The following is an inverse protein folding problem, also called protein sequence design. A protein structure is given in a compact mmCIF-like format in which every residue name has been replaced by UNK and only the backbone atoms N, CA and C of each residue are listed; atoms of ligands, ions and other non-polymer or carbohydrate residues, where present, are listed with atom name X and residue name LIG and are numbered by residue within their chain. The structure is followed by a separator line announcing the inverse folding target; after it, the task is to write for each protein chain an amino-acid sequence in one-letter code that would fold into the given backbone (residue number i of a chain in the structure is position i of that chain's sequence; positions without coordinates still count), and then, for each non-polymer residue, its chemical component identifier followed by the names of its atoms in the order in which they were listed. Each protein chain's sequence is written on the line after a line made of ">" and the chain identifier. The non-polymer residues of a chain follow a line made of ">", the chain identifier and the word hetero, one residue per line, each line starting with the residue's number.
data_IF_754044539055
#
_entry.id   IF_754044539055
#
_cell.length_a   1.000
_cell.length_b   1.000
_cell.length_c   1.000
_cell.angle_alpha   90.00
_cell.angle_beta   90.00
_cell.angle_gamma   90.00
#
_symmetry.space_group_name_H-M   'P 1'
#
loop_
_entity.id
_entity.type
_entity.pdbx_description
1 polymer ?
#
# COMPACT_ATOMS: atom_id res chain seq x y z
N UNK A 1 -85.40 -36.36 -23.86
CA UNK A 1 -83.88 -37.13 -23.30
C UNK A 1 -82.48 -36.45 -23.50
N UNK A 2 -81.90 -35.37 -22.57
CA UNK A 2 -80.83 -34.65 -23.31
C UNK A 2 -79.75 -34.77 -22.24
N UNK A 3 -78.66 -36.17 -22.52
CA UNK A 3 -77.60 -36.10 -20.93
C UNK A 3 -76.82 -34.85 -21.76
N UNK A 4 -76.26 -34.47 -20.85
CA UNK A 4 -75.35 -33.54 -20.56
C UNK A 4 -74.22 -34.21 -20.02
N UNK A 5 -72.83 -34.00 -20.70
CA UNK A 5 -71.40 -34.09 -20.65
C UNK A 5 -70.90 -32.94 -19.91
N UNK A 6 -70.41 -33.17 -18.59
CA UNK A 6 -69.49 -32.68 -17.80
C UNK A 6 -67.89 -32.91 -18.01
N UNK A 7 -67.67 -31.82 -18.32
CA UNK A 7 -66.32 -32.00 -18.79
C UNK A 7 -65.31 -31.42 -17.76
N UNK A 8 -64.83 -32.25 -16.40
CA UNK A 8 -63.70 -31.86 -15.74
C UNK A 8 -62.58 -31.55 -16.09
N UNK A 9 -61.67 -30.17 -16.00
CA UNK A 9 -60.87 -29.49 -16.51
C UNK A 9 -59.81 -29.94 -15.36
N UNK A 10 -58.95 -30.71 -15.12
CA UNK A 10 -58.11 -30.90 -14.00
C UNK A 10 -56.75 -29.51 -14.01
N UNK A 11 -56.85 -28.19 -13.57
CA UNK A 11 -55.84 -27.98 -13.73
C UNK A 11 -54.81 -27.80 -12.58
N UNK A 12 -53.87 -28.59 -13.56
CA UNK A 12 -52.14 -28.79 -12.60
C UNK A 12 -51.76 -27.47 -13.00
N UNK A 13 -51.50 -27.71 -11.37
CA UNK A 13 -50.77 -25.51 -10.78
C UNK A 13 -49.46 -26.67 -10.47
N UNK A 14 -48.47 -26.15 -11.54
CA UNK A 14 -47.21 -26.59 -11.14
C UNK A 14 -46.60 -25.74 -10.87
N UNK A 15 -46.36 -25.56 -9.40
CA UNK A 15 -45.30 -24.85 -9.08
C UNK A 15 -43.64 -24.85 -9.29
N UNK A 16 -43.70 -23.91 -10.40
CA UNK A 16 -42.65 -23.37 -10.33
C UNK A 16 -41.89 -22.84 -9.10
N UNK A 17 -40.80 -23.42 -8.55
CA UNK A 17 -39.76 -23.38 -7.97
C UNK A 17 -38.81 -22.66 -8.42
N UNK A 18 -38.86 -21.13 -8.13
CA UNK A 18 -37.60 -20.42 -8.80
C UNK A 18 -36.56 -20.46 -7.88
N UNK A 19 -35.77 -21.26 -8.02
CA UNK A 19 -34.75 -21.14 -7.74
C UNK A 19 -33.96 -20.26 -7.79
N UNK A 20 -33.75 -19.28 -6.53
CA UNK A 20 -32.92 -18.11 -6.75
C UNK A 20 -31.88 -18.78 -6.82
N UNK A 21 -31.28 -18.40 -8.35
CA UNK A 21 -29.89 -18.55 -8.83
C UNK A 21 -28.92 -17.43 -8.24
N UNK A 22 -28.43 -17.86 -7.05
CA UNK A 22 -27.77 -16.42 -6.49
C UNK A 22 -26.66 -16.47 -7.13
N UNK A 23 -26.33 -15.54 -8.28
CA UNK A 23 -25.62 -15.05 -8.79
C UNK A 23 -24.35 -14.78 -8.43
N UNK A 24 -23.71 -16.22 -8.59
CA UNK A 24 -22.21 -16.39 -7.67
C UNK A 24 -21.39 -15.47 -9.01
N UNK A 25 -20.73 -14.55 -8.62
CA UNK A 25 -19.72 -14.00 -9.26
C UNK A 25 -18.66 -14.61 -9.73
N UNK A 26 -17.94 -13.91 -10.53
CA UNK A 26 -16.67 -15.43 -11.47
C UNK A 26 -15.83 -16.22 -10.61
N UNK A 27 -15.46 -15.31 -9.00
CA UNK A 27 -14.65 -16.17 -8.08
C UNK A 27 -15.48 -17.27 -6.94
N UNK A 28 -14.87 -18.24 -6.90
CA UNK A 28 -15.73 -19.01 -5.79
C UNK A 28 -14.44 -19.06 -4.56
N UNK A 29 -14.69 -19.21 -3.28
CA UNK A 29 -13.92 -18.78 -2.39
C UNK A 29 -13.29 -19.98 -1.98
N UNK A 30 -12.36 -20.52 -2.71
CA UNK A 30 -10.78 -21.42 -2.96
C UNK A 30 -9.94 -20.13 -3.37
N UNK A 31 -8.78 -21.20 -3.05
CA UNK A 31 -7.72 -20.64 -3.21
C UNK A 31 -7.31 -20.54 -4.76
N UNK A 32 -7.79 -21.75 -5.45
CA UNK A 32 -7.40 -22.26 -7.09
C UNK A 32 -8.37 -21.24 -7.48
N UNK A 33 -9.58 -20.85 -7.07
CA UNK A 33 -10.38 -19.26 -7.89
C UNK A 33 -9.85 -18.08 -7.51
N UNK A 34 -9.24 -18.18 -6.46
CA UNK A 34 -8.81 -16.54 -6.10
C UNK A 34 -7.44 -16.53 -6.90
N UNK A 35 -6.43 -17.24 -7.00
CA UNK A 35 -4.98 -17.45 -7.17
C UNK A 35 -4.94 -17.06 -8.82
N UNK A 36 -6.65 -17.58 -9.87
CA UNK A 36 -6.44 -17.30 -11.17
C UNK A 36 -6.81 -15.53 -11.37
N UNK A 37 -6.68 -14.98 -10.40
CA UNK A 37 -7.18 -13.39 -10.26
C UNK A 37 -5.89 -12.65 -10.89
N UNK A 38 -6.02 -12.01 -11.70
CA UNK A 38 -4.75 -11.29 -12.16
C UNK A 38 -4.68 -9.49 -11.60
N UNK A 39 -3.12 -9.31 -11.46
CA UNK A 39 -2.73 -8.67 -11.05
C UNK A 39 -2.75 -7.18 -11.97
N UNK A 40 -3.98 -6.61 -11.46
CA UNK A 40 -4.18 -5.23 -12.46
C UNK A 40 -2.92 -4.31 -13.45
N UNK A 41 -2.96 -4.26 -14.63
CA UNK A 41 -1.91 -3.76 -15.54
C UNK A 41 -1.76 -2.48 -14.56
N UNK A 42 -2.46 -1.59 -14.10
CA UNK A 42 -2.19 -0.48 -13.87
C UNK A 42 -1.45 -0.09 -12.57
N UNK A 43 -1.81 -1.09 -11.09
CA UNK A 43 -0.21 -1.26 -10.33
C UNK A 43 0.60 -1.87 -10.48
N UNK A 44 0.72 -2.72 -11.66
CA UNK A 44 2.04 -3.34 -12.52
C UNK A 44 2.97 -1.80 -12.95
N UNK A 45 2.40 -0.90 -13.56
CA UNK A 45 2.40 0.55 -14.35
C UNK A 45 2.73 1.48 -13.22
N UNK A 46 1.90 1.84 -12.31
CA UNK A 46 1.82 2.66 -11.28
C UNK A 46 3.69 2.66 -10.44
N UNK A 47 4.32 1.73 -9.97
CA UNK A 47 5.49 1.71 -9.29
C UNK A 47 5.49 2.47 -8.15
N UNK A 48 4.84 3.41 -7.78
CA UNK A 48 4.97 4.37 -6.65
C UNK A 48 3.90 4.88 -5.84
N UNK A 49 3.59 4.44 -4.96
CA UNK A 49 2.67 4.45 -3.62
C UNK A 49 3.01 5.36 -2.20
N UNK A 50 1.66 5.71 -1.88
CA UNK A 50 1.95 6.41 -0.71
C UNK A 50 1.03 6.13 0.46
N UNK A 51 1.25 5.63 1.58
CA UNK A 51 0.51 4.94 2.76
C UNK A 51 0.79 6.06 3.85
N UNK A 52 -0.88 6.10 4.74
CA UNK A 52 -0.28 6.73 5.71
C UNK A 52 -1.15 6.26 6.97
N UNK A 53 -0.31 5.88 8.02
CA UNK A 53 -1.12 5.63 8.86
C UNK A 53 -1.06 6.96 10.18
N UNK A 54 -2.58 6.87 10.32
CA UNK A 54 -3.46 8.24 11.02
C UNK A 54 -4.27 7.24 11.69
N UNK A 55 -4.79 7.83 13.04
CA UNK A 55 -5.41 7.22 13.99
C UNK A 55 -5.24 7.82 15.58
N UNK A 56 -5.70 7.23 16.32
CA UNK A 56 -5.63 7.89 17.67
C UNK A 56 -4.65 7.89 18.49
N UNK A 57 -3.23 6.70 17.95
CA UNK A 57 -2.08 6.78 18.15
C UNK A 57 -1.31 7.81 17.96
N UNK A 58 -1.65 8.33 16.79
CA UNK A 58 -1.20 10.00 16.54
C UNK A 58 -1.14 10.95 17.68
N UNK A 59 -2.33 10.88 18.47
CA UNK A 59 -2.37 11.58 19.98
C UNK A 59 -1.36 11.33 20.78
N UNK A 60 -0.96 10.56 21.49
CA UNK A 60 0.25 10.57 22.12
C UNK A 60 1.75 10.12 21.51
N UNK A 61 1.38 10.00 20.13
CA UNK A 61 2.41 10.20 19.29
C UNK A 61 3.87 9.88 19.71
N UNK A 62 4.53 8.51 20.34
CA UNK A 62 5.25 8.32 20.97
C UNK A 62 5.66 6.44 21.20
N UNK A 63 6.91 6.45 20.71
CA UNK A 63 7.61 5.12 20.98
C UNK A 63 9.13 5.83 21.21
N UNK A 64 9.70 4.52 22.30
CA UNK A 64 11.14 4.72 22.50
C UNK A 64 12.01 5.09 21.38
N UNK A 65 13.37 6.26 21.12
CA UNK A 65 14.11 5.93 20.33
C UNK A 65 15.00 4.96 20.39
N UNK A 66 14.71 3.83 19.68
CA UNK A 66 15.88 2.57 19.91
C UNK A 66 16.19 2.89 18.11
N UNK A 67 17.80 2.03 18.39
CA UNK A 67 18.45 1.82 17.31
C UNK A 67 17.33 0.20 16.16
N UNK A 68 16.74 0.83 15.28
CA UNK A 68 15.84 0.09 14.62
C UNK A 68 14.30 0.75 14.39
N UNK A 69 13.77 0.18 14.21
CA UNK A 69 12.58 0.43 13.85
C UNK A 69 11.69 0.79 15.52
N UNK A 70 11.00 1.61 15.43
CA UNK A 70 9.99 2.02 16.57
C UNK A 70 8.75 2.74 16.35
N UNK A 71 8.05 1.63 16.25
CA UNK A 71 6.23 1.67 16.14
C UNK A 71 5.24 2.45 17.01
N UNK A 72 5.51 3.73 17.18
CA UNK A 72 4.01 4.50 17.52
C UNK A 72 2.83 4.22 17.84
N UNK A 73 2.62 3.76 16.30
CA UNK A 73 0.66 3.31 16.22
C UNK A 73 0.89 1.86 17.25
N UNK A 74 1.92 1.23 17.36
CA UNK A 74 1.71 0.34 18.80
C UNK A 74 1.82 0.76 19.92
N UNK A 75 1.08 1.69 20.41
CA UNK A 75 1.26 2.67 21.70
C UNK A 75 0.10 1.97 22.72
N UNK A 76 -0.74 1.79 22.30
CA UNK A 76 -1.90 1.07 22.70
C UNK A 76 -1.65 -0.44 23.29
N UNK A 77 -1.07 -1.14 22.38
CA UNK A 77 -0.61 -2.34 23.18
C UNK A 77 0.69 -2.40 24.26
N UNK A 78 1.70 -1.51 23.38
CA UNK A 78 2.59 -1.42 24.26
C UNK A 78 2.63 -0.82 25.70
N UNK A 79 1.38 -0.07 26.14
CA UNK A 79 0.73 -0.21 27.63
C UNK A 79 0.15 -1.14 28.36
N UNK A 80 0.18 -2.14 27.79
CA UNK A 80 -0.52 -3.69 28.45
C UNK A 80 1.17 -4.36 29.01
N UNK A 81 1.67 -4.14 28.48
CA UNK A 81 3.02 -4.23 28.78
C UNK A 81 3.90 -4.04 30.09
N UNK A 82 3.83 -4.06 31.10
CA UNK A 82 4.73 -3.37 32.46
C UNK A 82 5.81 -3.21 32.24
N UNK A 83 6.73 -3.69 31.45
CA UNK A 83 8.24 -3.72 31.54
C UNK A 83 8.47 -3.00 30.46
N UNK A 84 7.47 -2.20 29.48
CA UNK A 84 7.55 -1.17 28.44
C UNK A 84 7.79 -0.21 28.45
N UNK A 85 8.81 0.63 27.96
CA UNK A 85 9.33 1.81 28.04
C UNK A 85 7.73 3.02 28.23
N UNK A 86 7.19 2.84 27.06
CA UNK A 86 5.47 3.13 26.97
C UNK A 86 5.12 3.37 28.40
N UNK A 87 4.81 2.52 29.02
CA UNK A 87 3.89 2.38 30.39
C UNK A 87 4.59 3.28 31.32
N UNK A 88 6.09 3.41 31.53
CA UNK A 88 6.41 4.70 32.39
C UNK A 88 6.53 6.02 31.80
N UNK A 89 6.40 6.16 30.64
CA UNK A 89 6.31 7.27 29.48
C UNK A 89 4.84 7.95 30.29
N UNK A 90 3.88 6.84 29.50
CA UNK A 90 2.56 7.03 29.67
C UNK A 90 2.06 7.70 31.03
N UNK A 91 2.32 7.26 32.14
CA UNK A 91 1.80 7.73 33.81
C UNK A 91 2.95 8.44 33.76
N UNK A 92 3.98 8.97 33.83
CA UNK A 92 4.72 10.08 33.46
C UNK A 92 3.98 11.51 33.18
N UNK A 93 3.49 11.16 31.82
CA UNK A 93 2.52 12.03 30.82
C UNK A 93 1.46 12.45 30.97
N UNK A 94 0.73 11.22 31.44
CA UNK A 94 -0.46 11.79 31.46
C UNK A 94 -1.72 11.33 32.69
N UNK A 95 -0.85 10.78 33.38
CA UNK A 95 -1.30 10.05 35.30
C UNK A 95 -1.68 8.63 35.04
N UNK A 96 -1.57 7.68 36.21
CA UNK A 96 -2.05 5.86 36.40
C UNK A 96 -3.38 5.89 35.81
N UNK A 97 -4.42 6.68 35.71
CA UNK A 97 -5.84 6.26 35.18
C UNK A 97 -6.20 6.95 33.81
N UNK A 98 -4.96 7.17 33.23
CA UNK A 98 -5.59 7.53 31.89
C UNK A 98 -5.30 6.13 30.97
N UNK A 99 -6.71 5.99 30.48
CA UNK A 99 -6.41 5.24 29.16
C UNK A 99 -6.54 5.63 27.95
N UNK A 100 -6.18 4.57 26.90
CA UNK A 100 -5.74 4.91 25.58
C UNK A 100 -7.35 5.68 24.82
N UNK A 101 -8.26 5.30 25.57
CA UNK A 101 -9.56 5.84 24.82
C UNK A 101 -9.83 7.21 25.61
N UNK A 102 -9.12 7.58 26.31
CA UNK A 102 -9.13 9.36 26.90
C UNK A 102 -8.42 10.09 25.69
N UNK A 103 -7.91 9.71 24.87
CA UNK A 103 -6.59 9.79 23.62
C UNK A 103 -8.20 10.15 22.56
N UNK A 104 -9.00 10.07 22.53
CA UNK A 104 -9.93 9.49 21.48
C UNK A 104 -10.50 11.10 21.00
N UNK A 105 -11.34 11.33 22.39
CA UNK A 105 -11.45 12.77 22.26
C UNK A 105 -10.88 14.25 22.13
N UNK A 106 -9.18 13.67 22.58
CA UNK A 106 -7.97 14.66 22.11
C UNK A 106 -8.20 14.53 20.88
N UNK A 107 -8.02 13.67 19.48
CA UNK A 107 -7.56 13.70 18.49
C UNK A 107 -9.34 14.86 17.71
N UNK A 108 -8.65 15.62 17.53
CA UNK A 108 -9.63 16.93 16.71
C UNK A 108 -9.62 16.67 15.23
N UNK A 109 -8.50 16.35 14.69
CA UNK A 109 -8.12 15.93 13.09
C UNK A 109 -8.40 17.75 12.58
N UNK A 110 -7.52 18.53 13.36
CA UNK A 110 -8.28 20.26 13.10
C UNK A 110 -7.59 20.32 11.45
N UNK A 111 -6.61 20.03 11.25
CA UNK A 111 -5.89 20.64 10.25
C UNK A 111 -5.70 19.28 9.02
N UNK A 112 -6.59 18.60 9.16
CA UNK A 112 -6.50 17.80 7.97
C UNK A 112 -7.35 17.98 6.76
N UNK A 113 -6.46 18.20 5.64
CA UNK A 113 -6.82 18.51 4.50
C UNK A 113 -6.29 17.67 3.45
N UNK A 114 -7.10 16.70 2.84
CA UNK A 114 -7.45 15.02 1.92
C UNK A 114 -7.05 15.75 0.79
N UNK A 115 -7.12 16.99 0.23
CA UNK A 115 -7.20 17.51 -1.17
C UNK A 115 -5.53 18.04 -0.72
N UNK A 116 -5.24 18.48 0.00
CA UNK A 116 -3.29 19.10 0.02
C UNK A 116 -2.61 17.69 -0.06
N UNK A 117 -3.10 16.37 1.10
CA UNK A 117 -2.29 15.12 1.11
C UNK A 117 -2.38 14.72 -0.30
N UNK A 118 -3.58 14.74 -0.94
CA UNK A 118 -3.61 13.78 -2.42
C UNK A 118 -2.40 14.89 -3.54
N UNK A 119 -2.63 15.92 -3.55
CA UNK A 119 -1.56 17.21 -4.13
C UNK A 119 -0.05 16.42 -3.87
N UNK A 120 -0.39 16.40 -2.20
CA UNK A 120 1.52 15.70 -2.10
C UNK A 120 1.77 14.50 -2.75
N UNK A 121 1.04 13.57 -2.31
CA UNK A 121 1.10 12.31 -3.14
C UNK A 121 1.35 12.50 -4.73
N UNK A 122 0.68 13.29 -5.47
CA UNK A 122 0.79 13.02 -6.88
C UNK A 122 2.16 13.96 -6.90
N UNK A 123 2.59 14.89 -6.30
CA UNK A 123 3.75 15.79 -6.04
C UNK A 123 5.01 14.92 -5.93
N UNK A 124 4.61 14.03 -5.09
CA UNK A 124 6.36 13.34 -5.47
C UNK A 124 6.34 12.11 -5.97
N UNK A 125 5.10 11.68 -6.96
CA UNK A 125 4.85 11.08 -8.06
C UNK A 125 4.32 9.84 -7.87
N UNK A 126 3.90 9.47 -6.83
CA UNK A 126 2.91 8.68 -6.54
C UNK A 126 1.71 8.83 -7.51
N UNK A 127 1.39 7.43 -7.63
CA UNK A 127 0.11 7.00 -8.70
C UNK A 127 -0.86 6.21 -7.67
N UNK A 128 -0.68 6.22 -6.89
CA UNK A 128 -1.67 5.26 -6.21
C UNK A 128 -1.44 5.61 -4.47
N UNK A 129 -2.95 5.77 -3.61
CA UNK A 129 -2.72 6.06 -2.19
C UNK A 129 -3.59 4.94 -1.06
N UNK A 130 -3.04 5.16 -0.15
CA UNK A 130 -3.91 3.89 0.62
C UNK A 130 -3.58 4.59 2.48
N UNK A 131 -4.76 4.61 3.08
CA UNK A 131 -4.32 4.71 4.46
C UNK A 131 -5.40 3.70 5.53
N UNK A 132 -5.05 3.76 6.68
CA UNK A 132 -5.28 2.74 7.93
C UNK A 132 -7.15 2.73 8.01
N UNK A 133 -7.93 2.41 7.28
CA UNK A 133 -9.12 2.31 7.82
C UNK A 133 -9.16 2.13 9.10
N UNK A 134 -8.73 0.91 10.06
CA UNK A 134 -8.96 0.78 10.84
C UNK A 134 -7.38 0.22 11.74
N UNK A 135 -6.81 0.41 12.55
CA UNK A 135 -5.45 -0.13 12.80
C UNK A 135 -5.55 -1.14 13.75
N UNK A 136 -4.92 -1.97 14.53
CA UNK A 136 -5.42 -3.02 15.70
C UNK A 136 -5.73 -2.47 16.90
N UNK A 137 -6.26 -1.42 16.75
CA UNK A 137 -6.90 -0.30 18.38
C UNK A 137 -7.80 -0.46 18.10
N UNK A 138 -8.16 -0.81 17.01
CA UNK A 138 -9.96 -1.29 16.78
C UNK A 138 -10.36 0.52 16.38
N UNK A 139 -10.16 1.45 16.30
CA UNK A 139 -10.48 2.31 15.43
C UNK A 139 -11.05 3.04 14.20
N UNK A 140 -12.21 2.84 14.30
CA UNK A 140 -12.74 2.91 13.08
C UNK A 140 -12.43 5.00 12.17
N UNK A 141 -11.70 4.99 10.66
CA UNK A 141 -11.86 6.18 10.53
C UNK A 141 -13.06 6.60 9.25
N UNK A 142 -14.47 5.35 9.72
CA UNK A 142 -15.46 5.91 8.48
C UNK A 142 -16.57 5.27 9.73
N UNK A 143 -17.61 5.57 9.42
CA UNK A 143 -19.03 5.82 10.11
C UNK A 143 -19.61 5.10 9.97
N UNK A 144 -18.85 3.51 10.40
CA UNK A 144 -19.55 2.04 10.60
C UNK A 144 -20.64 1.66 11.62
N UNK A 145 -21.13 0.67 11.05
CA UNK A 145 -22.90 0.70 11.98
C UNK A 145 -22.17 -0.46 12.67
N UNK A 146 -21.14 -1.06 13.14
CA UNK A 146 -20.64 -2.10 13.78
C UNK A 146 -20.27 -1.52 15.60
N UNK A 147 -19.98 -0.24 15.73
CA UNK A 147 -19.36 0.22 16.45
C UNK A 147 -19.39 1.51 16.46
N UNK A 148 -19.58 2.28 17.61
CA UNK A 148 -19.25 3.81 18.18
C UNK A 148 -18.14 4.34 17.93
N UNK A 149 -16.76 3.36 18.39
CA UNK A 149 -15.57 3.33 18.33
C UNK A 149 -15.14 4.11 17.06
N UNK A 150 -15.37 5.19 16.22
CA UNK A 150 -15.25 5.51 15.34
C UNK A 150 -15.21 7.07 15.03
N UNK A 151 -14.76 7.66 14.15
CA UNK A 151 -13.89 9.04 13.76
C UNK A 151 -15.33 10.02 13.45
N UNK A 152 -16.73 9.36 13.23
CA UNK A 152 -17.96 9.66 12.68
C UNK A 152 -18.12 10.50 14.05
N UNK A 153 -18.33 9.53 15.15
CA UNK A 153 -19.32 9.93 15.96
C UNK A 153 -18.36 10.30 17.42
N UNK A 154 -17.09 10.07 17.31
CA UNK A 154 -15.69 10.21 18.27
C UNK A 154 -14.62 10.93 17.61
N UNK A 155 -14.27 11.52 18.44
CA UNK A 155 -12.89 12.46 18.31
C UNK A 155 -13.46 13.43 16.91
N UNK A 156 -12.71 13.38 15.40
CA UNK A 156 -12.72 14.49 14.36
C UNK A 156 -14.33 14.55 14.25
N UNK A 157 -15.36 14.11 14.47
CA UNK A 157 -16.62 14.15 13.88
C UNK A 157 -16.94 13.86 12.44
N UNK A 158 -16.34 13.28 11.81
CA UNK A 158 -16.01 13.15 10.12
C UNK A 158 -16.11 11.84 9.29
N UNK A 159 -16.41 11.57 8.41
CA UNK A 159 -16.40 10.53 7.55
C UNK A 159 -14.61 10.69 6.94
N UNK A 160 -13.91 10.53 7.78
CA UNK A 160 -12.48 10.63 7.06
C UNK A 160 -12.07 9.94 5.75
N UNK A 161 -12.37 8.65 5.66
CA UNK A 161 -12.12 7.57 4.61
C UNK A 161 -12.91 8.54 3.50
N UNK A 162 -13.91 8.90 3.28
CA UNK A 162 -14.89 9.91 2.34
C UNK A 162 -14.30 10.29 1.50
N UNK A 163 -14.06 11.47 2.77
CA UNK A 163 -13.08 13.05 2.70
C UNK A 163 -11.66 12.09 1.40
N UNK A 164 -10.84 11.26 2.38
CA UNK A 164 -10.00 10.55 1.39
C UNK A 164 -10.24 10.39 0.16
N UNK A 165 -11.17 9.38 -0.17
CA UNK A 165 -10.98 8.92 -1.46
C UNK A 165 -12.10 9.78 -2.57
N UNK A 166 -12.61 10.97 -1.89
CA UNK A 166 -13.49 11.80 -2.80
C UNK A 166 -11.92 12.73 -3.28
N UNK A 167 -11.20 13.24 -2.43
CA UNK A 167 -10.06 13.84 -3.02
C UNK A 167 -8.70 13.34 -3.61
N UNK A 168 -8.70 11.96 -3.34
CA UNK A 168 -7.62 11.25 -4.05
C UNK A 168 -8.22 11.03 -5.44
N UNK A 169 -9.18 10.66 -5.46
CA UNK A 169 -9.70 10.43 -6.95
C UNK A 169 -9.79 11.26 -7.96
N UNK A 170 -10.07 12.82 -6.98
CA UNK A 170 -10.39 14.00 -7.96
C UNK A 170 -9.17 14.25 -8.28
N UNK A 171 -8.51 14.06 -7.98
CA UNK A 171 -6.10 13.90 -8.36
C UNK A 171 -6.08 12.79 -9.09
N UNK A 172 -6.48 12.30 -9.39
CA UNK A 172 -6.71 10.78 -10.77
C UNK A 172 -5.90 9.84 -9.94
N UNK A 173 -5.66 9.31 -8.66
CA UNK A 173 -4.47 8.25 -8.00
C UNK A 173 -5.89 7.14 -7.48
N UNK A 174 -5.02 6.30 -7.70
CA UNK A 174 -5.79 4.55 -7.18
C UNK A 174 -6.13 5.15 -5.62
N UNK A 175 -6.72 4.41 -5.29
CA UNK A 175 -7.16 4.25 -3.94
C UNK A 175 -7.19 3.40 -2.96
N UNK A 176 -6.65 2.92 -2.43
CA UNK A 176 -6.81 1.42 -1.30
C UNK A 176 -7.23 1.67 0.27
N UNK A 177 -7.17 0.76 1.09
CA UNK A 177 -7.19 0.57 2.28
C UNK A 177 -6.31 -0.09 2.75
N UNK A 178 -5.85 0.08 4.14
CA UNK A 178 -5.46 -1.04 5.18
C UNK A 178 -6.08 -1.53 6.15
N UNK A 179 -6.44 -2.30 6.44
CA UNK A 179 -7.49 -3.15 7.94
C UNK A 179 -6.89 -4.58 8.60
N UNK A 180 -6.55 -4.01 9.60
CA UNK A 180 -6.72 -4.48 10.53
C UNK A 180 -7.26 -6.02 10.89
N UNK A 181 -7.40 -7.16 10.40
CA UNK A 181 -8.28 -8.24 11.10
C UNK A 181 -7.86 -8.58 12.29
N UNK A 182 -6.80 -8.44 13.44
CA UNK A 182 -7.65 -8.83 14.74
C UNK A 182 -7.18 -7.16 15.97
N UNK A 183 -7.45 -7.27 17.02
CA UNK A 183 -7.90 -6.00 17.46
C UNK A 183 -7.71 -6.00 19.11
N UNK A 184 -6.84 -5.58 19.35
CA UNK A 184 -6.18 -5.35 20.65
C UNK A 184 -7.49 -5.29 22.13
N UNK A 185 -8.67 -4.21 21.73
CA UNK A 185 -9.49 -4.16 22.96
C UNK A 185 -11.22 -4.25 22.24
N UNK A 186 -11.24 -5.15 21.16
CA UNK A 186 -12.33 -5.73 21.09
C UNK A 186 -12.44 -7.17 21.82
N UNK A 187 -13.59 -6.67 22.93
CA UNK A 187 -14.19 -8.09 23.99
C UNK A 187 -14.34 -9.31 22.97
N UNK A 188 -14.88 -8.98 22.09
CA UNK A 188 -15.38 -10.52 20.95
C UNK A 188 -13.89 -11.40 20.53
N UNK A 189 -13.26 -10.37 20.57
CA UNK A 189 -11.67 -10.78 19.59
C UNK A 189 -11.05 -11.00 20.84
N UNK A 190 -10.91 -10.83 22.05
CA UNK A 190 -10.23 -10.87 23.01
C UNK A 190 -10.86 -11.99 24.12
N UNK A 191 -11.82 -12.09 24.12
CA UNK A 191 -12.59 -12.47 25.41
C UNK A 191 -12.52 -11.93 26.66
N UNK A 192 -11.97 -10.76 26.57
CA UNK A 192 -11.97 -9.74 28.18
C UNK A 192 -13.39 -8.75 27.84
N UNK A 193 -13.92 -8.68 29.16
CA UNK A 193 -14.58 -7.46 29.51
C UNK A 193 -13.91 -6.41 29.35
N UNK A 194 -13.85 -5.68 28.47
CA UNK A 194 -13.21 -4.15 28.24
C UNK A 194 -14.66 -3.49 28.19
N UNK A 195 -14.86 -2.25 28.21
CA UNK A 195 -15.47 -1.47 27.95
C UNK A 195 -15.17 -1.12 26.34
N UNK A 196 -16.48 -1.26 25.60
CA UNK A 196 -15.71 -0.64 23.92
C UNK A 196 -16.98 0.05 23.45
N UNK A 197 -16.56 1.28 23.02
CA UNK A 197 -18.19 1.78 22.47
C UNK A 197 -18.85 1.67 21.58
N UNK A 198 -19.95 1.46 21.90
CA UNK A 198 -21.51 1.11 21.22
C UNK A 198 -21.49 -0.11 20.22
N UNK A 199 -20.45 -1.30 20.77
CA UNK A 199 -20.30 -2.50 20.23
C UNK A 199 -21.35 -2.74 20.06
N UNK A 200 -22.39 -3.58 18.88
CA UNK A 200 -23.77 -3.83 19.15
C UNK A 200 -23.47 -5.55 19.78
N UNK A 201 -24.74 -6.10 20.14
CA UNK A 201 -24.90 -7.30 20.06
C UNK A 201 -24.59 -8.16 19.62
N UNK A 202 -23.32 -8.53 19.16
CA UNK A 202 -23.14 -9.88 18.15
C UNK A 202 -22.26 -10.93 18.96
N UNK A 203 -22.46 -12.10 18.41
CA UNK A 203 -21.71 -13.02 19.02
C UNK A 203 -19.82 -13.60 18.54
N UNK A 204 -19.93 -13.47 17.83
CA UNK A 204 -19.00 -14.00 16.60
C UNK A 204 -18.07 -12.16 16.19
N UNK A 205 -16.70 -12.11 16.47
CA UNK A 205 -15.89 -11.41 16.34
C UNK A 205 -16.08 -11.27 14.39
N UNK A 206 -15.24 -12.32 14.03
CA UNK A 206 -14.91 -12.52 12.53
C UNK A 206 -16.56 -12.54 11.43
N UNK A 207 -17.55 -12.72 11.82
CA UNK A 207 -18.87 -13.40 11.25
C UNK A 207 -19.59 -12.07 11.30
N UNK A 208 -19.94 -12.00 12.63
CA UNK A 208 -20.69 -10.70 12.86
C UNK A 208 -20.45 -9.28 12.75
N UNK A 209 -18.60 -9.12 13.05
CA UNK A 209 -18.27 -8.13 13.41
C UNK A 209 -16.90 -7.77 12.15
N UNK A 210 -16.07 -8.04 11.61
CA UNK A 210 -14.54 -7.93 10.73
C UNK A 210 -15.14 -7.99 9.43
N UNK A 211 -16.18 -9.23 9.24
CA UNK A 211 -16.68 -9.21 7.83
C UNK A 211 -17.25 -8.47 7.74
N UNK A 212 -18.16 -8.31 8.68
CA UNK A 212 -19.75 -6.98 7.71
C UNK A 212 -18.56 -5.72 7.83
N UNK A 213 -17.71 -5.37 8.63
CA UNK A 213 -17.01 -3.89 8.01
C UNK A 213 -16.71 -4.00 6.89
N UNK A 214 -15.78 -5.04 6.51
CA UNK A 214 -15.02 -5.27 5.43
C UNK A 214 -16.16 -5.13 4.25
N UNK A 215 -16.76 -5.57 4.49
CA UNK A 215 -18.20 -5.44 3.51
C UNK A 215 -18.41 -4.32 3.22
N UNK A 216 -18.84 -3.40 4.34
CA UNK A 216 -19.22 -1.67 4.26
C UNK A 216 -18.13 -0.90 3.77
N UNK A 217 -17.15 -1.24 3.74
CA UNK A 217 -16.01 -0.30 3.37
C UNK A 217 -15.76 -0.38 1.62
N UNK A 218 -16.14 -1.77 1.32
CA UNK A 218 -16.26 -2.39 0.20
C UNK A 218 -17.44 -1.66 -0.74
N UNK A 219 -18.42 -1.59 -0.19
CA UNK A 219 -19.93 -1.00 -0.35
C UNK A 219 -19.84 0.79 -0.59
N UNK A 220 -19.26 1.01 0.46
CA UNK A 220 -19.42 2.69 0.46
C UNK A 220 -18.20 3.42 -0.65
N UNK A 221 -16.98 2.67 -0.53
CA UNK A 221 -15.66 3.21 -0.79
C UNK A 221 -15.35 3.05 -2.06
N UNK A 222 -16.05 1.56 -2.49
CA UNK A 222 -14.93 0.83 -3.72
C UNK A 222 -13.93 0.80 -3.94
N UNK A 223 -12.92 0.47 -3.10
CA UNK A 223 -11.52 0.47 -2.70
C UNK A 223 -10.91 -0.28 -4.12
N UNK A 224 -9.87 0.51 -4.62
CA UNK A 224 -8.61 -0.25 -5.58
C UNK A 224 -7.99 -1.38 -4.86
N UNK A 225 -7.73 -1.38 -4.17
CA UNK A 225 -7.21 -1.88 -3.19
C UNK A 225 -7.53 -2.80 -1.76
N UNK A 226 -6.92 -3.94 -1.13
CA UNK A 226 -6.58 -3.86 0.56
C UNK A 226 -5.64 -4.31 0.67
N UNK A 227 -5.00 -3.78 1.47
CA UNK A 227 -3.72 -4.24 1.87
C UNK A 227 -4.00 -4.91 3.42
N UNK A 228 -4.18 -6.26 4.14
CA UNK A 228 -5.42 -7.19 5.33
C UNK A 228 -3.48 -6.60 5.77
N UNK A 229 -3.89 -7.27 7.04
CA UNK A 229 -2.80 -7.18 8.44
C UNK A 229 -3.04 -7.79 9.78
N UNK A 230 -2.58 -8.12 10.27
CA UNK A 230 -2.93 -8.90 11.94
C UNK A 230 -3.07 -10.24 11.53
N UNK A 231 -2.85 -10.63 10.95
CA UNK A 231 -3.63 -12.13 9.77
C UNK A 231 -2.35 -13.26 11.23
N UNK A 232 -1.55 -13.07 11.69
CA UNK A 232 -0.41 -13.78 12.45
C UNK A 232 -0.53 -14.54 13.58
N UNK A 233 -2.08 -13.90 14.17
CA UNK A 233 -2.77 -14.83 15.29
C UNK A 233 -3.32 -16.57 14.96
N UNK A 234 -4.08 -16.18 13.99
CA UNK A 234 -5.02 -17.34 13.50
C UNK A 234 -4.39 -17.87 11.96
N UNK A 235 -4.68 -19.20 11.57
CA UNK A 235 -4.60 -19.72 10.56
C UNK A 235 -5.67 -19.27 9.97
N UNK A 236 -5.96 -18.62 8.24
CA UNK A 236 -6.82 -18.36 7.18
C UNK A 236 -8.33 -19.13 7.42
N UNK A 237 -8.45 -20.01 8.18
CA UNK A 237 -9.98 -20.86 8.04
C UNK A 237 -10.83 -19.76 9.31
N UNK A 238 -9.76 -19.45 10.42
CA UNK A 238 -10.75 -17.99 11.56
C UNK A 238 -10.63 -17.20 10.67
N UNK A 239 -9.65 -16.69 9.99
CA UNK A 239 -10.51 -15.29 9.30
C UNK A 239 -11.34 -15.20 8.29
N UNK A 240 -11.64 -16.26 7.64
CA UNK A 240 -12.09 -16.68 6.78
C UNK A 240 -11.99 -15.80 5.15
N UNK A 241 -10.72 -15.67 4.90
CA UNK A 241 -10.21 -14.79 3.72
C UNK A 241 -10.86 -15.03 2.63
N UNK A 242 -10.82 -16.31 2.70
CA UNK A 242 -10.91 -16.53 0.94
C UNK A 242 -12.40 -16.00 0.54
N UNK A 243 -13.57 -16.60 1.69
CA UNK A 243 -14.63 -15.50 1.34
C UNK A 243 -14.89 -14.19 1.52
N UNK A 244 -14.13 -13.31 2.38
CA UNK A 244 -13.98 -12.24 1.99
C UNK A 244 -13.55 -11.51 0.72
N UNK A 245 -11.81 -12.52 0.13
CA UNK A 245 -11.22 -11.94 -1.30
C UNK A 245 -12.24 -12.58 -2.69
N UNK A 246 -12.93 -13.47 -2.09
CA UNK A 246 -14.22 -13.98 -3.14
C UNK A 246 -15.17 -13.00 -3.26
N UNK A 247 -15.90 -12.20 -2.40
CA UNK A 247 -16.93 -11.01 -1.95
C UNK A 247 -15.63 -10.02 -2.78
N UNK A 248 -14.91 -9.24 -2.38
CA UNK A 248 -14.49 -8.30 -2.62
C UNK A 248 -14.16 -8.65 -4.72
N UNK A 249 -13.54 -9.58 -5.28
CA UNK A 249 -13.72 -9.55 -6.30
C UNK A 249 -14.69 -10.02 -7.46
N UNK A 250 -15.67 -10.53 -6.71
CA UNK A 250 -16.53 -10.66 -7.38
C UNK A 250 -17.80 -8.96 -6.99
N UNK A 251 -17.31 -8.17 -6.50
CA UNK A 251 -18.05 -7.51 -6.07
C UNK A 251 -17.72 -5.70 -7.30
N UNK A 252 -15.91 -6.16 -7.04
CA UNK A 252 -14.88 -5.17 -8.27
C UNK A 252 -15.54 -5.97 -9.70
N UNK A 253 -15.93 -7.04 -9.94
CA UNK A 253 -16.37 -7.32 -11.30
C UNK A 253 -17.62 -6.60 -12.00
N UNK A 254 -18.50 -6.76 -10.66
CA UNK A 254 -20.12 -5.91 -11.32
C UNK A 254 -20.11 -4.89 -11.77
N UNK A 255 -19.21 -3.77 -10.77
CA UNK A 255 -18.36 -2.60 -11.57
C UNK A 255 -17.79 -2.02 -12.75
N UNK A 256 -17.04 -3.33 -13.42
CA UNK A 256 -15.47 -3.62 -14.38
C UNK A 256 -14.26 -2.90 -13.57
N UNK A 257 -14.27 -2.76 -12.37
CA UNK A 257 -13.72 -2.79 -11.97
C UNK A 257 -12.44 -3.03 -11.40
N UNK A 258 -10.99 -3.11 -11.94
CA UNK A 258 -9.78 -3.40 -11.45
C UNK A 258 -9.42 -3.52 -10.10
N UNK A 259 -9.03 -4.79 -9.19
CA UNK A 259 -8.53 -4.40 -7.85
C UNK A 259 -7.85 -5.80 -7.50
N UNK A 260 -6.81 -5.12 -6.33
CA UNK A 260 -5.91 -6.50 -6.05
C UNK A 260 -5.91 -6.63 -4.16
N UNK A 261 -5.52 -7.60 -3.81
CA UNK A 261 -5.16 -7.86 -2.35
C UNK A 261 -3.91 -8.11 -2.68
N UNK A 262 -3.00 -7.72 -1.28
CA UNK A 262 -1.94 -8.16 -0.68
C UNK A 262 -2.11 -9.71 0.14
N UNK A 263 -1.32 -10.19 0.39
CA UNK A 263 -0.73 -11.55 0.96
C UNK A 263 -0.94 -12.12 2.33
N UNK A 264 -1.78 -11.38 3.06
CA UNK A 264 -1.84 -11.63 4.97
C UNK A 264 -3.50 -12.23 4.68
N UNK A 265 -3.43 -13.25 4.72
CA UNK A 265 -4.51 -14.16 4.76
C UNK A 265 -4.65 -14.39 6.07
N UNK A 266 -3.87 -15.50 6.57
CA UNK A 266 -3.62 -15.63 7.98
C UNK A 266 -2.14 -16.24 8.36
N UNK A 267 -2.03 -17.10 9.78
CA UNK A 267 -0.97 -17.64 9.88
C UNK A 267 -0.11 -18.35 8.93
N UNK A 268 0.76 -17.73 8.77
CA UNK A 268 2.31 -19.09 7.48
C UNK A 268 1.58 -18.98 6.57
N UNK A 269 0.81 -17.88 5.74
CA UNK A 269 -0.53 -17.89 3.90
C UNK A 269 0.91 -16.83 3.54
N UNK A 270 1.49 -15.88 4.17
CA UNK A 270 2.42 -14.82 3.14
C UNK A 270 3.02 -15.19 2.16
N UNK A 271 3.44 -14.82 0.95
CA UNK A 271 4.46 -15.52 0.15
C UNK A 271 3.23 -16.46 -0.47
N UNK A 272 1.92 -16.86 -0.58
CA UNK A 272 1.59 -17.78 -1.07
C UNK A 272 0.22 -18.21 -1.89
N UNK A 273 -0.33 -16.89 -1.30
CA UNK A 273 -1.73 -16.67 -1.88
C UNK A 273 -1.64 -14.66 -2.57
N UNK A 274 -2.92 -14.57 -2.96
CA UNK A 274 -2.78 -13.09 -3.39
C UNK A 274 -2.34 -12.45 -4.27
N UNK A 275 -2.70 -11.24 -4.84
CA UNK A 275 -2.44 -10.78 -5.98
C UNK A 275 -0.90 -10.16 -5.77
N UNK A 276 -0.84 -9.66 -4.23
CA UNK A 276 0.74 -8.73 -3.80
C UNK A 276 1.46 -9.61 -2.64
N UNK A 277 2.48 -10.05 -3.21
CA UNK A 277 3.55 -10.24 -2.10
C UNK A 277 4.21 -8.82 -1.43
N UNK A 278 3.88 -9.24 0.17
CA UNK A 278 4.16 -7.64 0.93
C UNK A 278 5.29 -8.21 1.96
N UNK A 279 6.09 -6.68 2.04
CA UNK A 279 7.70 -6.99 2.22
C UNK A 279 7.98 -5.82 2.81
N UNK A 280 7.98 -5.96 4.30
CA UNK A 280 8.24 -5.12 4.78
C UNK A 280 9.85 -4.64 5.49
N UNK A 281 10.31 -3.43 5.76
CA UNK A 281 11.31 -3.49 6.14
C UNK A 281 12.93 -3.91 5.92
N UNK A 282 12.59 -5.33 5.95
CA UNK A 282 13.40 -6.38 5.77
C UNK A 282 14.20 -6.27 4.41
N UNK A 283 13.91 -5.44 3.09
CA UNK A 283 14.47 -5.18 2.23
C UNK A 283 15.39 -4.73 2.20
N UNK A 284 16.89 -5.29 3.30
CA UNK A 284 17.50 -4.72 3.52
C UNK A 284 19.36 -4.59 2.87
N UNK A 285 19.47 -5.99 2.16
CA UNK A 285 20.40 -6.56 1.50
C UNK A 285 20.10 -7.37 0.01
N UNK A 286 19.48 -6.86 -0.46
CA UNK A 286 19.10 -7.77 -1.60
C UNK A 286 18.49 -9.18 -1.42
N UNK A 287 18.55 -9.18 -0.72
CA UNK A 287 18.15 -11.02 -0.13
C UNK A 287 16.92 -11.82 -1.11
N UNK A 288 16.34 -10.69 -1.57
CA UNK A 288 14.68 -11.02 -1.75
C UNK A 288 15.47 -10.85 -3.33
N UNK A 289 15.78 -12.05 -4.09
CA UNK A 289 15.87 -12.22 -5.74
C UNK A 289 14.84 -11.92 -6.21
N UNK A 290 15.32 -12.14 -7.57
CA UNK A 290 13.99 -11.72 -8.73
C UNK A 290 12.73 -12.47 -8.26
N UNK A 291 11.60 -12.00 -7.53
CA UNK A 291 10.56 -12.98 -7.52
C UNK A 291 9.63 -12.35 -8.61
N UNK A 292 9.02 -13.51 -9.15
CA UNK A 292 8.39 -13.81 -10.69
C UNK A 292 7.05 -13.13 -10.34
N UNK A 293 6.81 -13.21 -9.07
CA UNK A 293 5.50 -12.77 -8.68
C UNK A 293 5.07 -11.34 -8.07
N UNK A 294 4.31 -10.38 -8.25
CA UNK A 294 4.35 -8.66 -8.08
C UNK A 294 4.45 -8.94 -6.55
N UNK A 295 5.49 -7.68 -6.12
CA UNK A 295 5.47 -7.73 -4.65
C UNK A 295 5.32 -6.16 -4.48
N UNK A 296 5.46 -5.58 -3.34
CA UNK A 296 5.67 -4.50 -3.00
C UNK A 296 6.58 -4.35 -1.43
N UNK A 297 7.30 -3.67 -1.59
CA UNK A 297 8.18 -2.91 -0.50
C UNK A 297 7.46 -1.99 0.40
N UNK A 298 6.67 -2.15 1.53
CA UNK A 298 6.11 -1.17 2.83
C UNK A 298 7.12 -0.98 3.91
N UNK A 299 7.70 0.63 3.63
CA UNK A 299 7.91 1.15 5.09
C UNK A 299 7.97 2.61 5.59
N UNK A 300 8.25 3.01 6.85
CA UNK A 300 8.06 4.08 7.18
C UNK A 300 8.88 5.16 6.24
N UNK A 301 8.97 6.42 6.10
CA UNK A 301 10.27 7.06 5.61
C UNK A 301 11.16 7.10 6.67
N UNK A 302 10.49 7.26 8.03
CA UNK A 302 11.31 7.14 9.19
C UNK A 302 11.30 5.79 9.52
N UNK A 303 11.65 5.76 10.63
CA UNK A 303 11.75 4.31 11.28
C UNK A 303 10.39 3.97 12.13
N UNK A 304 9.44 4.23 11.92
CA UNK A 304 7.96 4.30 12.53
C UNK A 304 6.58 4.55 11.21
N UNK A 305 6.13 3.58 11.14
CA UNK A 305 4.66 3.63 10.25
C UNK A 305 3.38 5.05 10.79
N UNK A 306 3.42 5.18 12.40
CA UNK A 306 2.46 6.30 12.99
C UNK A 306 3.47 6.96 12.99
N UNK A 307 3.01 8.60 13.21
CA UNK A 307 4.12 10.09 14.08
C UNK A 307 4.31 9.70 14.95
N UNK A 308 5.78 9.50 14.99
CA UNK A 308 6.31 9.71 16.53
C UNK A 308 7.07 10.91 17.07
N UNK A 309 6.67 11.79 17.65
CA UNK A 309 7.52 13.20 18.48
C UNK A 309 8.40 13.57 18.40
N UNK A 310 9.57 12.27 19.09
CA UNK A 310 10.37 12.16 19.15
C UNK A 310 11.80 11.80 17.97
N UNK A 311 10.65 11.28 16.52
CA UNK A 311 11.50 11.41 15.02
C UNK A 311 11.50 12.64 14.66
N UNK A 312 12.91 12.96 13.93
CA UNK A 312 13.25 14.06 12.98
C UNK A 312 13.86 13.63 11.79
N UNK A 313 14.75 14.62 11.49
CA UNK A 313 15.24 14.37 10.07
C UNK A 313 16.61 13.08 10.07
N UNK A 314 17.21 13.14 10.75
CA UNK A 314 18.20 11.88 11.29
C UNK A 314 17.42 10.34 10.77
N UNK A 315 16.62 10.58 11.24
CA UNK A 315 15.57 9.24 11.41
C UNK A 315 15.11 8.99 10.01
N UNK A 316 14.95 10.03 9.35
CA UNK A 316 14.26 9.54 7.94
C UNK A 316 15.42 9.10 6.83
N UNK A 317 14.80 8.40 6.01
CA UNK A 317 15.68 8.04 4.65
C UNK A 317 16.24 9.07 4.08
N UNK A 318 17.15 9.78 3.48
CA UNK A 318 17.99 10.68 3.20
C UNK A 318 17.39 10.29 1.48
N UNK A 319 17.03 11.81 1.03
CA UNK A 319 16.73 11.66 -0.25
C UNK A 319 16.96 10.64 -0.93
N UNK A 320 18.34 10.67 -1.20
CA UNK A 320 19.61 9.61 -2.26
C UNK A 320 18.92 8.35 -1.72
N UNK A 321 19.03 7.76 -0.33
CA UNK A 321 18.53 6.37 0.01
C UNK A 321 17.72 6.05 -0.30
N UNK A 322 16.85 6.58 -0.32
CA UNK A 322 14.86 6.68 -0.89
C UNK A 322 14.81 6.23 -2.55
N UNK A 323 15.94 7.67 -3.10
CA UNK A 323 15.52 6.73 -4.27
C UNK A 323 16.20 6.16 -4.94
N UNK A 324 17.34 5.61 -4.47
CA UNK A 324 18.18 4.53 -4.65
C UNK A 324 17.20 3.17 -4.39
N UNK A 325 16.78 3.04 -2.82
CA UNK A 325 15.77 1.42 -2.54
C UNK A 325 14.37 1.95 -3.44
N UNK A 326 14.20 3.13 -4.11
CA UNK A 326 12.91 3.05 -4.84
C UNK A 326 13.41 2.35 -6.53
N UNK A 327 14.60 2.76 -7.30
CA UNK A 327 15.09 2.03 -8.16
C UNK A 327 15.19 0.75 -8.16
N UNK A 328 16.26 -0.16 -6.88
CA UNK A 328 16.79 -1.01 -6.74
C UNK A 328 15.05 -1.86 -6.88
N UNK A 329 14.21 -1.30 -5.75
CA UNK A 329 12.84 -2.27 -6.05
C UNK A 329 12.25 -2.20 -7.14
N UNK A 330 12.49 -1.89 -8.03
CA UNK A 330 11.55 -1.41 -9.03
C UNK A 330 12.34 -2.40 -10.29
N UNK A 331 13.34 -2.23 -9.98
CA UNK A 331 14.22 -3.55 -11.14
C UNK A 331 14.21 -4.82 -10.95
N UNK A 332 13.24 -5.12 -9.84
CA UNK A 332 13.32 -6.48 -9.28
C UNK A 332 12.17 -7.13 -9.21
N UNK A 333 10.87 -5.70 -9.89
CA UNK A 333 9.96 -6.68 -10.04
C UNK A 333 9.24 -5.86 -8.87
N UNK A 334 9.25 -5.00 -8.11
CA UNK A 334 8.78 -4.67 -6.93
C UNK A 334 8.10 -3.06 -7.23
N UNK A 335 6.99 -2.88 -6.50
CA UNK A 335 6.21 -1.38 -6.48
C UNK A 335 6.35 -0.98 -5.17
N UNK A 336 7.01 0.41 -4.91
CA UNK A 336 7.44 0.71 -3.38
C UNK A 336 6.12 1.49 -3.03
N UNK A 337 5.54 1.20 -1.64
CA UNK A 337 4.97 1.60 -1.06
C UNK A 337 5.53 2.38 0.66
N UNK A 338 5.33 3.27 0.04
CA UNK A 338 6.15 5.00 1.10
C UNK A 338 4.90 5.00 1.78
N UNK A 339 5.19 4.92 3.65
CA UNK A 339 4.55 5.35 4.66
C UNK A 339 4.76 6.53 5.26
N UNK A 340 4.02 7.60 5.67
CA UNK A 340 4.06 8.86 6.33
C UNK A 340 2.98 9.09 7.68
N UNK A 341 3.54 9.06 8.45
CA UNK A 341 2.62 9.73 9.67
C UNK A 341 1.93 10.75 9.91
N UNK A 342 0.98 11.17 9.80
CA UNK A 342 0.60 12.32 9.94
C UNK A 342 0.49 12.56 11.56
N UNK A 343 0.69 13.92 12.21
CA UNK A 343 0.38 14.49 13.67
C UNK A 343 -1.13 14.30 13.98
N UNK A 344 -1.50 14.11 15.05
CA UNK A 344 -3.10 14.11 15.15
C UNK A 344 -3.89 15.64 14.55
N UNK A 345 -3.38 16.21 14.41
CA UNK A 345 -4.08 17.67 13.76
C UNK A 345 -3.93 17.13 12.29
N UNK A 346 -3.25 16.64 11.25
CA UNK A 346 -3.46 15.74 10.17
C UNK A 346 -2.54 16.47 8.89
N UNK A 347 -1.31 17.06 9.63
CA UNK A 347 -0.24 17.56 9.19
C UNK A 347 0.98 16.55 8.54
N UNK A 348 1.24 16.42 7.81
CA UNK A 348 2.39 15.40 7.52
C UNK A 348 3.64 16.27 7.27
N UNK A 349 4.59 15.95 8.57
CA UNK A 349 6.13 16.35 8.73
C UNK A 349 6.82 16.86 8.23
N UNK A 350 7.14 18.01 7.80
CA UNK A 350 8.27 18.42 6.54
C UNK A 350 8.89 17.83 6.58
N UNK A 351 9.77 16.90 7.86
CA UNK A 351 11.08 16.21 7.48
C UNK A 351 10.85 15.10 7.03
N UNK A 352 9.51 14.45 6.91
CA UNK A 352 9.06 13.62 6.00
C UNK A 352 8.64 13.24 4.47
N UNK A 353 8.23 14.83 4.53
CA UNK A 353 7.59 15.65 2.83
C UNK A 353 8.87 15.82 2.06
N UNK A 354 10.34 16.21 2.42
CA UNK A 354 11.12 16.62 2.51
C UNK A 354 11.81 15.44 0.79
N UNK A 355 12.14 14.19 1.56
CA UNK A 355 13.30 13.51 0.93
C UNK A 355 11.92 12.60 -0.26
N UNK A 356 10.67 12.74 -0.11
CA UNK A 356 9.54 12.59 -1.27
C UNK A 356 9.05 13.39 -1.95
N UNK A 357 9.95 14.55 -1.64
CA UNK A 357 9.40 15.69 -2.49
C UNK A 357 10.79 15.30 -3.83
N UNK A 358 11.96 15.47 -3.07
CA UNK A 358 12.97 14.79 -3.64
C UNK A 358 12.84 13.89 -5.36
N UNK A 359 11.91 12.86 -4.62
CA UNK A 359 12.03 11.65 -5.74
C UNK A 359 11.07 12.10 -6.46
N UNK A 360 9.87 13.10 -6.28
CA UNK A 360 8.80 13.45 -7.07
C UNK A 360 9.62 14.65 -8.13
N UNK A 361 10.83 14.95 -7.69
CA UNK A 361 11.84 16.13 -8.35
C UNK A 361 12.38 15.27 -9.99
N UNK A 362 12.92 13.80 -9.25
CA UNK A 362 13.69 13.13 -9.82
C UNK A 362 13.06 12.15 -10.81
N UNK A 363 11.92 12.10 -10.27
CA UNK A 363 10.71 11.02 -11.17
C UNK A 363 10.04 12.10 -12.11
N UNK A 364 10.13 13.43 -12.51
CA UNK A 364 9.89 14.41 -13.68
C UNK A 364 10.64 13.99 -14.69
N UNK A 365 11.70 13.94 -14.45
CA UNK A 365 12.67 13.61 -15.26
C UNK A 365 13.13 12.58 -16.21
N UNK A 366 12.92 11.62 -14.64
CA UNK A 366 13.33 10.14 -14.99
C UNK A 366 11.94 9.35 -15.19
N UNK A 367 11.03 9.58 -14.85
CA UNK A 367 9.62 8.53 -15.09
C UNK A 367 9.21 8.00 -15.85
N UNK A 368 10.39 8.30 -17.40
CA UNK A 368 9.73 7.17 -18.87
C UNK A 368 10.78 6.05 -18.14
N UNK A 369 11.87 6.15 -17.38
CA UNK A 369 12.17 4.96 -17.28
C UNK A 369 11.93 3.68 -15.54
N UNK A 370 10.65 4.79 -15.53
CA UNK A 370 10.16 3.91 -13.76
C UNK A 370 8.77 3.81 -14.54
N UNK A 371 7.80 4.37 -14.55
CA UNK A 371 6.36 4.07 -14.94
C UNK A 371 6.00 3.10 -16.49
N UNK A 372 5.27 2.20 -15.96
CA UNK A 372 4.74 1.38 -17.01
C UNK A 372 6.05 0.57 -17.49
N UNK A 373 7.44 0.46 -17.04
CA UNK A 373 8.25 -0.42 -16.99
C UNK A 373 8.27 -1.67 -17.11
N UNK A 374 9.11 -2.89 -17.26
CA UNK A 374 8.63 -3.99 -16.78
C UNK A 374 10.16 -4.78 -16.42
N UNK A 375 10.31 -5.78 -16.34
CA UNK A 375 11.97 -5.98 -15.28
C UNK A 375 13.04 -6.38 -16.77
N UNK A 376 13.97 -5.80 -16.64
CA UNK A 376 14.99 -6.18 -18.28
C UNK A 376 15.69 -8.11 -17.37
N UNK A 377 16.19 -8.22 -18.57
CA UNK A 377 16.30 -9.78 -18.60
C UNK A 377 17.58 -9.63 -17.48
N UNK A 378 18.46 -8.42 -17.29
CA UNK A 378 19.84 -8.37 -16.39
C UNK A 378 19.19 -7.24 -15.33
N UNK A 379 18.60 -7.18 -13.98
CA UNK A 379 18.12 -6.34 -13.33
C UNK A 379 19.55 -5.65 -12.93
N UNK A 380 20.45 -5.93 -12.23
CA UNK A 380 21.56 -5.27 -11.41
C UNK A 380 23.28 -5.61 -12.51
N UNK A 381 23.48 -4.50 -12.46
CA UNK A 381 25.07 -4.81 -13.12
C UNK A 381 25.94 -3.60 -12.01
N UNK A 382 27.03 -4.07 -11.31
CA UNK A 382 27.58 -2.95 -10.48
C UNK A 382 26.52 -1.36 -9.84
N UNK A 383 26.85 -0.80 -10.48
CA UNK A 383 25.83 0.58 -9.77
C UNK A 383 24.62 0.46 -10.76
N UNK A 384 24.66 0.24 -11.78
CA UNK A 384 23.40 -0.10 -12.80
C UNK A 384 22.66 -0.88 -12.58
N UNK A 385 21.07 -0.19 -12.53
CA UNK A 385 20.18 -0.71 -12.06
C UNK A 385 18.75 -1.12 -13.97
N UNK A 386 18.56 -1.83 -14.24
CA UNK A 386 17.76 -1.78 -15.69
C UNK A 386 16.38 -2.47 -15.38
N UNK A 387 15.71 -1.52 -16.16
CA UNK A 387 14.03 -1.39 -16.58
C UNK A 387 13.68 -1.96 -17.93
N UNK A 388 12.91 -2.16 -18.40
CA UNK A 388 12.66 -1.81 -19.97
C UNK A 388 10.93 -1.55 -20.11
N UNK A 389 10.73 -0.76 -21.43
CA UNK A 389 9.62 -0.41 -22.51
C UNK A 389 9.55 -0.93 -23.24
N UNK A 390 8.45 -1.57 -23.96
CA UNK A 390 8.40 -1.47 -25.69
C UNK A 390 10.42 -2.12 -26.11
N UNK A 391 10.98 -1.11 -27.13
CA UNK A 391 12.34 -1.62 -28.01
C UNK A 391 13.06 -0.86 -26.85
N UNK A 392 12.86 -0.61 -25.81
CA UNK A 392 13.85 -0.09 -25.11
C UNK A 392 14.49 -0.57 -23.71
N UNK A 393 15.91 -0.80 -23.13
CA UNK A 393 16.35 -0.80 -21.66
C UNK A 393 16.79 0.90 -21.57
N UNK A 394 16.15 1.18 -20.05
CA UNK A 394 16.82 2.04 -18.97
C UNK A 394 18.06 1.38 -18.53
N UNK A 395 18.73 1.85 -18.62
CA UNK A 395 19.90 1.33 -17.28
C UNK A 395 20.46 3.22 -16.49
N UNK A 396 19.93 2.79 -15.13
CA UNK A 396 19.80 3.37 -14.32
C UNK A 396 21.23 3.48 -13.27
N UNK A 397 21.79 4.37 -13.26
CA UNK A 397 23.05 4.65 -12.55
C UNK A 397 23.12 4.99 -11.34
N UNK A 398 23.24 4.21 -10.30
CA UNK A 398 23.08 4.95 -8.89
C UNK A 398 23.67 5.74 -8.42
N UNK A 399 25.49 5.79 -9.08
CA UNK A 399 26.75 6.75 -9.03
C UNK A 399 26.61 6.79 -10.07
N UNK A 400 27.49 8.23 -10.18
CA UNK A 400 28.04 8.95 -11.15
C UNK A 400 29.33 8.23 -11.41
N UNK A 401 29.42 7.74 -12.54
CA UNK A 401 30.85 6.87 -13.27
C UNK A 401 31.95 7.68 -13.49
N UNK A 402 31.77 9.10 -14.08
CA UNK A 402 32.56 9.93 -14.63
C UNK A 402 32.52 10.18 -15.89
N UNK A 403 33.35 10.65 -17.07
CA UNK A 403 33.04 10.30 -18.34
C UNK A 403 32.93 9.03 -19.43
N UNK A 404 32.67 7.97 -18.47
CA UNK A 404 32.70 6.92 -19.27
C UNK A 404 31.68 6.16 -18.55
N UNK A 405 30.49 5.69 -19.11
CA UNK A 405 29.52 4.83 -18.38
C UNK A 405 29.73 3.32 -19.16
N UNK A 406 30.12 1.83 -18.63
CA UNK A 406 30.40 1.18 -18.92
C UNK A 406 29.44 -0.49 -18.51
N UNK A 407 28.64 -0.98 -19.71
CA UNK A 407 27.77 -2.10 -19.24
C UNK A 407 28.25 -3.57 -20.15
N UNK A 408 27.64 -4.19 -19.64
CA UNK A 408 28.63 -5.63 -20.11
C UNK A 408 27.11 -6.61 -20.74
N UNK A 409 25.76 -6.77 -20.22
CA UNK A 409 24.74 -6.61 -20.12
C UNK A 409 23.60 -6.22 -21.23
N UNK A 410 24.41 -4.99 -21.65
CA UNK A 410 23.44 -4.80 -22.94
C UNK A 410 24.04 -4.31 -24.22
N UNK A 411 22.86 -5.30 -25.30
CA UNK A 411 23.96 -4.27 -26.83
C UNK A 411 22.71 -3.75 -27.24
N UNK A 412 23.37 -2.55 -27.63
CA UNK A 412 22.26 -1.24 -28.69
C UNK A 412 22.28 -2.19 -30.00
N UNK A 413 20.88 -1.42 -30.49
CA UNK A 413 20.49 -1.34 -32.05
C UNK A 413 21.39 -0.98 -32.69
N UNK A 414 22.40 -1.39 -33.91
CA UNK A 414 23.64 -0.60 -34.36
C UNK A 414 22.63 0.28 -35.04
N UNK A 415 23.77 1.63 -34.98
CA UNK A 415 23.32 2.99 -35.16
C UNK A 415 22.52 3.66 -34.66
N UNK A 416 21.52 3.26 -33.81
CA UNK A 416 20.77 3.69 -32.85
C UNK A 416 21.36 4.88 -31.92
N UNK A 417 20.14 5.89 -31.32
CA UNK A 417 20.46 6.83 -30.40
C UNK A 417 20.58 6.23 -28.59
N UNK A 418 21.66 6.52 -28.49
CA UNK A 418 21.84 6.75 -27.00
C UNK A 418 21.50 8.29 -25.81
N UNK A 419 20.59 8.28 -25.47
CA UNK A 419 20.43 9.38 -24.96
C UNK A 419 20.62 9.31 -22.93
N UNK A 420 20.92 10.40 -22.57
CA UNK A 420 20.24 10.44 -21.01
C UNK A 420 19.18 11.67 -20.59
N UNK A 421 18.49 11.04 -19.63
CA UNK A 421 17.17 11.55 -19.61
C UNK A 421 16.98 12.53 -18.82
N UNK A 422 16.70 13.74 -19.51
CA UNK A 422 16.49 15.23 -19.25
C UNK A 422 18.31 16.03 -19.54
N UNK A 423 19.17 15.23 -20.50
CA UNK A 423 20.01 16.23 -21.04
C UNK A 423 19.65 15.77 -22.20
N UNK A 424 20.00 16.99 -22.84
CA UNK A 424 19.50 17.32 -24.58
C UNK A 424 20.76 16.43 -25.50
N UNK A 425 20.27 16.12 -26.57
CA UNK A 425 21.22 15.65 -27.15
C UNK A 425 21.28 13.80 -27.27
N UNK A 426 22.45 13.17 -28.18
CA UNK A 426 22.40 11.88 -28.24
C UNK A 426 24.33 12.10 -27.89
N UNK A 427 24.20 10.74 -27.47
CA UNK A 427 25.45 10.70 -26.47
C UNK A 427 26.28 9.93 -27.41
N UNK A 428 27.81 9.55 -27.52
CA UNK A 428 28.38 9.07 -28.19
C UNK A 428 29.01 7.42 -27.49
N UNK A 429 28.45 6.65 -28.03
CA UNK A 429 28.82 5.38 -27.33
C UNK A 429 29.51 3.97 -28.60
N UNK A 430 30.25 3.04 -27.74
CA UNK A 430 30.79 1.83 -28.77
C UNK A 430 30.81 0.33 -27.75
N UNK A 431 30.46 -0.01 -28.87
CA UNK A 431 29.98 -1.66 -28.17
C UNK A 431 30.90 -2.61 -28.91
N UNK A 432 31.16 -3.41 -28.36
CA UNK A 432 32.58 -4.64 -28.62
C UNK A 432 32.11 -5.95 -28.10
N UNK A 433 32.44 -6.91 -28.18
CA UNK A 433 31.80 -8.28 -27.57
C UNK A 433 32.55 -8.62 -26.22
N UNK A 434 34.11 -8.31 -26.10
CA UNK A 434 34.96 -8.03 -25.40
C UNK A 434 34.44 -7.61 -23.96
N UNK A 435 34.29 -5.97 -24.43
CA UNK A 435 34.26 -4.84 -23.72
C UNK A 435 32.70 -4.33 -23.28
N UNK A 436 31.72 -4.70 -24.12
CA UNK A 436 30.40 -4.20 -23.82
C UNK A 436 30.30 -3.05 -24.43
N UNK A 437 29.11 -2.67 -23.81
CA UNK A 437 28.73 -0.71 -24.28
C UNK A 437 29.64 -0.13 -23.42
N UNK A 438 30.21 0.92 -24.02
CA UNK A 438 30.73 1.97 -23.09
C UNK A 438 29.99 3.29 -23.90
N UNK A 439 29.32 3.97 -23.19
CA UNK A 439 28.91 5.07 -23.47
C UNK A 439 29.44 6.48 -22.62
N UNK A 440 29.97 7.64 -23.88
CA UNK A 440 30.47 8.46 -23.37
C UNK A 440 30.12 9.96 -22.64
N UNK A 441 30.29 10.17 -21.63
CA UNK A 441 29.61 11.51 -21.35
C UNK A 441 30.59 12.87 -21.64
N UNK A 442 30.15 13.94 -22.54
CA UNK A 442 30.90 15.06 -22.97
C UNK A 442 31.58 15.49 -21.65
N UNK A 443 32.95 15.88 -21.84
CA UNK A 443 33.27 16.46 -20.76
C UNK A 443 33.60 17.75 -20.80
N UNK A 444 33.33 18.18 -21.77
CA UNK A 444 32.80 19.75 -21.41
C UNK A 444 31.57 20.17 -21.05
N UNK A 445 30.72 19.13 -20.93
CA UNK A 445 29.29 19.43 -20.16
C UNK A 445 29.27 19.02 -18.46
N UNK A 446 29.17 20.07 -18.01
CA UNK A 446 28.73 19.73 -15.79
C UNK A 446 28.23 18.58 -16.24
N UNK A 447 28.07 17.98 -15.11
CA UNK A 447 26.97 16.51 -14.55
C UNK A 447 25.93 17.45 -14.20
N UNK A 448 25.12 16.77 -15.04
CA UNK A 448 23.40 17.39 -14.51
C UNK A 448 23.58 17.08 -13.20
N UNK A 449 23.08 18.22 -12.78
CA UNK A 449 22.31 19.11 -11.37
C UNK A 449 21.07 18.37 -11.20
N UNK A 450 20.20 18.19 -12.25
CA UNK A 450 18.61 18.24 -12.41
C UNK A 450 18.26 16.59 -11.95
N UNK A 451 19.41 15.65 -11.74
CA UNK A 451 19.60 14.49 -11.61
C UNK A 451 20.39 13.78 -10.81
N UNK A 452 20.67 14.91 -9.67
CA UNK A 452 22.09 14.59 -8.61
C UNK A 452 21.74 12.90 -7.85
N UNK A 453 20.55 12.32 -8.20
CA UNK A 453 21.03 11.14 -7.13
C UNK A 453 20.96 9.54 -8.16
N UNK A 454 20.43 10.46 -9.30
CA UNK A 454 20.92 9.03 -10.20
C UNK A 454 20.47 9.30 -11.43
N UNK A 455 21.04 8.64 -12.77
CA UNK A 455 21.06 9.07 -14.13
C UNK A 455 20.65 7.78 -14.73
N UNK A 456 19.89 8.15 -15.52
CA UNK A 456 18.96 7.38 -16.58
C UNK A 456 19.10 7.23 -17.71
N UNK A 457 19.80 5.96 -18.59
CA UNK A 457 19.75 6.02 -20.05
C UNK A 457 19.32 5.26 -20.62
N UNK A 458 18.85 5.77 -22.03
CA UNK A 458 17.71 5.54 -22.77
C UNK A 458 18.42 4.47 -23.61
N UNK A 459 18.15 3.21 -24.25
CA UNK A 459 19.03 2.18 -25.16
C UNK A 459 17.97 1.62 -25.89
N UNK A 460 18.44 1.81 -27.26
CA UNK A 460 17.03 0.95 -28.18
C UNK A 460 18.28 -0.60 -28.29
N UNK A 461 17.20 -1.51 -27.88
CA UNK A 461 17.83 -2.93 -27.93
C UNK A 461 17.34 -4.25 -29.07
N UNK A 462 16.17 -3.20 -29.08
CA UNK A 462 15.73 -4.00 -30.70
C UNK A 462 14.67 -3.17 -32.06
#
# INVERSE_FOLDING_TARGET
>A
MRIKLFFIVCLSIGTLAISKISAQGPYKATWESLDSHKMPAWYDDAKVGLSMHWGVYSVPAWAPREKGISYAEWYGNRMKDKQNPTVAYHKATYGENFTYDDFIPMWKAESYNPTEWAKFAKNMGAKYMFITSKHHDGFCLWPTQYTDRNAFKMGPKKDILGEYFAAARKEGLKVGLYYSLYEWYNPLYTGKDIPYAGLKKVNNYVDDYMIPQIKELISLYHPDFFYFDGEWDHPEPFWKMKEVVAYYYNEAAKRNQEVFVNDRFGKEDRGKHGDLYNVEYSYNDGSLGILTHKWSFWQGIAKTFGYNQDTDMEDCMSPKEFIDKTIDGISRNGNFDINVGPTAAGVIPEYEQYPLLKLGDWLKVNGEAIYGTRVWRTQIEGDARFTSKGDYAYAIFLKWAGDEFKLKSVKPVEGSKITMLGVPGDLKWTWDASNGLTIKYPKEKARPTLCSYAWAFKIKVK
#
